data_IF_005072534869
#
_entry.id   IF_005072534869
#
_cell.length_a   1.000
_cell.length_b   1.000
_cell.length_c   1.000
_cell.angle_alpha   90.00
_cell.angle_beta   90.00
_cell.angle_gamma   90.00
#
_symmetry.space_group_name_H-M   'P 1'
#
loop_
_entity.id
_entity.type
_entity.pdbx_description
1 polymer ?
#
# COMPACT_ATOMS: atom_id res chain seq x y z
N UNK A 1 21.89 10.55 16.73
CA UNK A 1 21.82 10.24 15.30
C UNK A 1 20.45 9.90 15.33
N UNK A 2 19.64 10.37 14.24
CA UNK A 2 17.81 9.80 13.90
C UNK A 2 18.05 8.91 12.99
N UNK A 3 17.30 7.88 12.82
CA UNK A 3 17.01 7.01 12.13
C UNK A 3 16.91 7.43 10.87
N UNK A 4 17.84 7.29 9.43
CA UNK A 4 17.24 7.23 7.86
C UNK A 4 16.12 5.94 7.90
N UNK A 5 14.90 6.59 7.01
CA UNK A 5 13.87 5.74 6.32
C UNK A 5 13.06 6.90 5.48
N UNK A 6 11.72 5.63 4.91
CA UNK A 6 10.94 5.95 4.07
C UNK A 6 9.82 6.28 5.17
N UNK A 7 8.82 7.47 4.79
CA UNK A 7 7.52 7.47 5.62
C UNK A 7 7.06 6.94 4.09
N UNK A 8 5.53 6.05 4.43
CA UNK A 8 4.62 5.87 3.69
C UNK A 8 3.07 6.71 3.53
N UNK A 9 2.76 8.06 3.03
CA UNK A 9 1.76 8.56 3.38
C UNK A 9 0.96 7.86 2.66
N UNK A 10 -0.20 7.74 2.66
CA UNK A 10 -1.66 7.64 2.23
C UNK A 10 -2.60 7.90 2.66
N UNK A 11 -3.66 8.70 1.52
CA UNK A 11 -5.38 9.44 1.95
C UNK A 11 -5.79 8.09 1.51
N UNK A 12 -5.28 6.75 0.84
CA UNK A 12 -6.31 6.15 0.03
C UNK A 12 -6.81 4.65 0.95
N UNK A 13 -6.23 4.78 2.35
CA UNK A 13 -6.78 3.23 2.79
C UNK A 13 -8.18 3.35 2.77
N UNK A 14 -9.12 1.59 2.66
CA UNK A 14 -10.20 1.38 2.57
C UNK A 14 -10.09 0.56 3.58
N UNK A 15 -10.95 0.64 4.95
CA UNK A 15 -11.65 -0.72 5.40
C UNK A 15 -12.60 -1.17 4.84
N UNK A 16 -12.61 -2.78 5.00
CA UNK A 16 -13.32 -4.19 3.94
C UNK A 16 -14.13 -3.94 5.25
N UNK A 17 -15.92 -3.74 4.68
CA UNK A 17 -16.85 -3.26 5.67
C UNK A 17 -17.49 -4.93 5.63
N UNK A 18 -17.30 -5.43 4.71
CA UNK A 18 -17.91 -7.17 4.73
C UNK A 18 -17.48 -7.73 6.35
N UNK A 19 -18.53 -8.43 7.16
CA UNK A 19 -17.69 -9.46 8.07
C UNK A 19 -16.75 -10.28 7.60
N UNK A 20 -16.07 -10.89 9.06
CA UNK A 20 -15.20 -12.30 8.09
C UNK A 20 -15.95 -12.76 7.93
N UNK A 21 -15.78 -13.68 6.58
CA UNK A 21 -16.47 -14.62 5.68
C UNK A 21 -14.83 -14.97 5.04
N UNK A 22 -15.24 -16.72 5.26
CA UNK A 22 -13.97 -17.43 4.36
C UNK A 22 -13.84 -17.16 3.25
N UNK A 23 -14.38 -16.66 2.48
CA UNK A 23 -14.17 -16.46 1.11
C UNK A 23 -13.18 -15.17 0.88
N UNK A 24 -13.13 -14.65 1.47
CA UNK A 24 -11.49 -13.52 2.27
C UNK A 24 -10.41 -14.44 2.01
N UNK A 25 -10.65 -15.68 2.32
CA UNK A 25 -9.17 -16.29 2.84
C UNK A 25 -8.04 -15.95 1.43
N UNK A 26 -8.95 -16.01 -0.19
CA UNK A 26 -7.93 -16.01 -0.82
C UNK A 26 -8.06 -14.04 -1.06
N UNK A 27 -8.41 -13.39 -0.43
CA UNK A 27 -7.95 -12.42 -0.47
C UNK A 27 -7.72 -11.34 0.97
N UNK A 28 -6.48 -12.19 1.70
CA UNK A 28 -6.79 -12.35 3.02
C UNK A 28 -5.92 -10.85 3.20
N UNK A 29 -5.09 -10.46 2.09
CA UNK A 29 -4.76 -8.90 2.57
C UNK A 29 -5.12 -7.84 2.47
N UNK A 30 -6.71 -7.84 2.42
CA UNK A 30 -7.77 -6.57 2.33
C UNK A 30 -8.16 -6.68 4.25
N UNK A 31 -7.78 -7.41 4.84
CA UNK A 31 -7.43 -7.16 6.46
C UNK A 31 -6.81 -6.23 6.89
N UNK A 32 -5.64 -5.87 6.00
CA UNK A 32 -4.49 -4.84 6.42
C UNK A 32 -4.85 -3.94 5.94
N UNK A 33 -4.37 -2.77 6.26
CA UNK A 33 -4.26 -1.30 5.46
C UNK A 33 -3.17 -1.53 4.97
N UNK A 34 -2.09 -1.63 5.94
CA UNK A 34 -0.22 -1.91 5.82
C UNK A 34 -0.16 -2.99 6.70
N UNK A 35 0.65 -4.23 5.79
CA UNK A 35 1.00 -5.59 6.32
C UNK A 35 2.47 -5.59 6.22
N UNK A 36 3.61 -5.95 6.50
CA UNK A 36 4.87 -6.50 6.54
C UNK A 36 5.05 -7.57 7.49
N UNK A 37 5.90 -8.01 6.04
CA UNK A 37 6.54 -9.55 6.48
C UNK A 37 8.39 -9.68 5.45
N UNK A 38 8.82 -10.67 6.61
CA UNK A 38 10.33 -10.73 6.10
C UNK A 38 9.66 -11.57 4.62
N UNK A 39 11.07 -10.96 3.47
CA UNK A 39 11.03 -11.39 2.37
C UNK A 39 11.73 -12.80 2.49
N UNK A 40 10.81 -13.54 1.81
CA UNK A 40 11.16 -15.19 1.23
C UNK A 40 11.06 -15.04 -0.31
N UNK A 41 11.56 -15.92 -0.83
CA UNK A 41 11.35 -16.45 -2.06
C UNK A 41 10.47 -17.35 -2.59
N UNK A 42 9.43 -17.90 -1.84
CA UNK A 42 8.29 -18.50 -1.92
C UNK A 42 7.28 -17.39 -1.31
N UNK A 43 7.15 -16.67 -1.01
CA UNK A 43 5.95 -15.33 -0.56
C UNK A 43 5.96 -14.18 -1.69
N UNK A 44 6.18 -14.29 -3.45
CA UNK A 44 6.43 -13.48 -4.19
C UNK A 44 5.26 -12.46 -4.48
N UNK A 45 3.85 -13.02 -3.92
CA UNK A 45 2.76 -12.64 -4.14
C UNK A 45 1.72 -12.85 -3.52
N UNK A 46 0.56 -12.08 -2.94
CA UNK A 46 -0.67 -12.23 -1.98
C UNK A 46 -1.61 -13.13 -2.18
N UNK A 47 -1.62 -13.28 -3.72
CA UNK A 47 -2.66 -13.69 -4.79
C UNK A 47 -2.36 -14.76 -5.43
N UNK A 48 -2.94 -16.31 -5.95
CA UNK A 48 -2.88 -16.76 -7.56
C UNK A 48 -3.58 -16.63 -8.13
N UNK A 49 -3.29 -16.69 -9.78
CA UNK A 49 -4.14 -17.16 -10.57
C UNK A 49 -5.85 -17.97 -10.01
N UNK A 50 -5.17 -19.08 -9.08
CA UNK A 50 -6.22 -20.38 -9.15
C UNK A 50 -7.24 -20.04 -7.74
N UNK A 51 -6.53 -18.66 -6.99
CA UNK A 51 -7.34 -18.50 -5.80
C UNK A 51 -8.65 -18.32 -6.18
N UNK A 52 -9.31 -17.30 -7.52
CA UNK A 52 -10.50 -17.47 -7.71
C UNK A 52 -11.57 -18.77 -7.99
N UNK A 53 -11.08 -19.29 -8.31
CA UNK A 53 -11.76 -21.00 -8.49
C UNK A 53 -12.21 -21.81 -7.31
N UNK A 54 -11.22 -21.74 -5.63
CA UNK A 54 -11.41 -21.72 -4.60
C UNK A 54 -10.81 -21.00 -3.50
N UNK A 55 -11.57 -19.98 -3.32
CA UNK A 55 -11.53 -18.78 -2.65
C UNK A 55 -11.29 -19.48 -0.74
N UNK A 56 -11.82 -20.39 -0.63
CA UNK A 56 -11.63 -20.71 0.89
C UNK A 56 -10.36 -21.80 0.69
N UNK A 57 -10.06 -22.41 -0.02
CA UNK A 57 -8.43 -23.00 0.20
C UNK A 57 -7.66 -22.20 -1.14
N UNK A 58 -7.05 -20.95 -0.76
CA UNK A 58 -6.37 -20.56 -1.93
C UNK A 58 -4.79 -21.28 -1.56
N UNK A 59 -4.40 -21.26 -3.19
CA UNK A 59 -2.69 -21.94 -2.58
C UNK A 59 -1.90 -20.71 -2.19
N UNK A 60 -2.19 -19.69 -2.24
CA UNK A 60 -1.46 -18.50 -1.69
C UNK A 60 -2.15 -17.58 -1.05
N UNK A 61 -1.70 -16.88 0.02
CA UNK A 61 -2.68 -16.08 1.33
C UNK A 61 -1.38 -15.46 2.29
N UNK A 62 -2.02 -14.20 2.48
CA UNK A 62 -0.81 -13.02 3.09
C UNK A 62 -1.02 -13.67 4.62
N UNK A 63 -2.36 -13.96 4.95
CA UNK A 63 -2.25 -14.65 6.67
C UNK A 63 -1.52 -15.22 6.61
N UNK A 64 -0.80 -17.03 5.70
CA UNK A 64 -0.13 -17.55 5.91
C UNK A 64 1.69 -17.13 5.92
N UNK A 65 1.68 -15.95 5.48
CA UNK A 65 2.80 -15.15 5.28
C UNK A 65 3.16 -14.86 7.01
N UNK A 66 2.21 -14.67 7.71
CA UNK A 66 2.20 -14.25 9.46
C UNK A 66 2.06 -15.20 10.13
N UNK A 67 1.67 -16.45 9.80
CA UNK A 67 1.36 -17.47 10.89
C UNK A 67 2.92 -17.69 11.82
N UNK A 68 4.17 -17.85 10.97
CA UNK A 68 5.43 -18.02 11.58
C UNK A 68 6.09 -16.80 12.26
N UNK A 69 5.35 -15.93 12.12
CA UNK A 69 5.50 -14.60 13.35
C UNK A 69 7.22 -14.38 13.20
N UNK A 70 7.70 -14.43 12.45
CA UNK A 70 9.17 -13.91 12.10
C UNK A 70 9.28 -12.52 12.91
N UNK A 71 10.49 -12.40 13.26
CA UNK A 71 11.47 -11.26 13.56
C UNK A 71 11.61 -10.55 12.45
N UNK A 72 10.73 -8.99 12.38
CA UNK A 72 10.80 -8.05 11.32
C UNK A 72 11.96 -7.26 11.41
N UNK A 73 12.77 -7.08 12.67
CA UNK A 73 13.78 -6.88 13.34
C UNK A 73 15.46 -6.65 12.42
N UNK A 74 15.74 -5.56 11.79
CA UNK A 74 16.95 -5.53 10.82
C UNK A 74 16.92 -6.48 9.99
N UNK A 75 15.77 -6.67 9.11
CA UNK A 75 15.73 -8.07 8.40
C UNK A 75 15.32 -7.24 7.05
N UNK A 76 15.51 -8.27 5.83
CA UNK A 76 14.82 -7.57 4.14
C UNK A 76 13.66 -7.66 4.45
N UNK A 77 12.87 -6.94 4.07
CA UNK A 77 11.48 -6.38 4.20
C UNK A 77 10.48 -6.11 3.22
N UNK A 78 9.31 -6.96 3.32
CA UNK A 78 7.95 -6.55 2.20
C UNK A 78 7.16 -5.91 2.98
N UNK A 79 6.35 -4.56 2.14
CA UNK A 79 5.49 -3.65 3.11
C UNK A 79 4.65 -4.38 1.82
N UNK A 80 3.66 -4.66 2.26
CA UNK A 80 2.26 -5.10 1.33
C UNK A 80 1.18 -3.50 1.98
N UNK A 81 0.76 -2.94 0.65
CA UNK A 81 0.04 -2.07 0.81
C UNK A 81 -1.19 -2.12 0.04
N UNK A 82 -2.12 -2.01 0.99
CA UNK A 82 -3.95 -2.21 0.42
C UNK A 82 -4.58 -0.41 0.38
N UNK A 83 -4.61 -0.18 -0.94
CA UNK A 83 -5.30 0.44 -1.28
C UNK A 83 -6.93 0.38 -1.92
N UNK A 84 -7.47 0.77 -1.64
CA UNK A 84 -9.19 0.40 -2.36
C UNK A 84 -10.40 1.90 -2.35
N UNK A 85 -11.35 1.68 -2.94
CA UNK A 85 -12.79 2.65 -2.56
C UNK A 85 -13.42 2.45 -1.98
N UNK A 86 -14.59 2.31 -1.09
CA UNK A 86 -16.09 2.06 -1.43
C UNK A 86 -16.67 2.83 -1.83
N UNK A 87 -17.77 1.90 -3.13
CA UNK A 87 -18.01 2.39 -4.38
C UNK A 87 -19.37 1.95 -3.90
N UNK A 88 -19.96 2.91 -3.67
CA UNK A 88 -21.63 3.19 -4.15
C UNK A 88 -21.82 3.99 -5.61
N UNK A 89 -22.32 2.79 -6.47
CA UNK A 89 -22.54 3.25 -7.67
C UNK A 89 -23.53 4.63 -7.83
N UNK A 90 -23.42 5.52 -8.55
CA UNK A 90 -24.46 6.63 -9.40
C UNK A 90 -24.62 6.41 -10.85
N UNK A 91 -25.47 7.55 -10.93
CA UNK A 91 -26.13 7.35 -12.61
C UNK A 91 -24.99 7.98 -13.40
N UNK A 92 -24.17 8.86 -12.90
CA UNK A 92 -22.39 9.11 -13.23
C UNK A 92 -22.01 8.25 -13.64
N UNK A 93 -22.00 6.94 -13.26
CA UNK A 93 -21.47 5.50 -13.44
C UNK A 93 -21.64 5.09 -14.86
N UNK A 94 -22.30 5.37 -15.75
CA UNK A 94 -22.88 4.95 -16.55
C UNK A 94 -22.41 5.90 -17.85
N UNK A 95 -22.03 5.47 -19.11
CA UNK A 95 -22.41 3.58 -19.31
C UNK A 95 -21.02 3.61 -18.94
N UNK A 96 -20.11 4.39 -18.54
CA UNK A 96 -18.41 3.75 -17.58
C UNK A 96 -18.41 4.66 -16.73
N UNK A 97 -17.42 3.85 -15.39
CA UNK A 97 -17.14 4.65 -14.72
C UNK A 97 -15.67 5.97 -14.42
N UNK A 98 -16.07 7.26 -14.22
CA UNK A 98 -14.69 7.92 -14.59
C UNK A 98 -13.74 8.12 -13.45
N UNK A 99 -12.52 8.69 -14.22
CA UNK A 99 -11.87 8.42 -12.94
C UNK A 99 -11.58 9.71 -12.62
N UNK A 100 -12.30 10.57 -12.43
CA UNK A 100 -11.76 12.09 -11.41
C UNK A 100 -12.72 11.35 -10.10
N UNK A 101 -12.17 12.08 -9.02
CA UNK A 101 -12.41 11.25 -7.74
C UNK A 101 -12.65 9.56 -7.29
N UNK A 102 -11.37 8.81 -8.22
CA UNK A 102 -11.73 7.45 -8.12
C UNK A 102 -10.19 7.10 -7.62
N UNK A 103 -8.94 7.76 -7.97
CA UNK A 103 -7.67 7.66 -8.07
C UNK A 103 -7.32 7.17 -6.90
N UNK A 104 -6.33 6.04 -6.41
CA UNK A 104 -5.65 5.63 -5.01
C UNK A 104 -4.20 5.63 -5.02
N UNK A 105 -3.29 6.60 -4.21
CA UNK A 105 -2.24 6.78 -3.92
C UNK A 105 -1.38 6.58 -2.86
N UNK A 106 -0.10 6.05 -2.36
CA UNK A 106 0.21 6.31 -1.39
C UNK A 106 1.78 7.30 -1.99
N UNK A 107 2.65 7.65 -1.10
CA UNK A 107 3.49 8.73 -1.00
C UNK A 107 4.84 7.64 -0.52
N UNK A 108 5.81 7.03 -1.04
CA UNK A 108 7.05 7.12 -0.32
C UNK A 108 7.64 7.97 0.28
N UNK A 109 7.78 9.17 1.40
CA UNK A 109 8.47 10.34 1.56
C UNK A 109 9.76 10.11 2.43
N UNK A 110 10.69 10.96 2.01
CA UNK A 110 12.19 10.74 2.66
C UNK A 110 11.86 10.98 4.22
N UNK A 111 12.14 10.21 5.29
CA UNK A 111 12.40 10.86 6.32
C UNK A 111 13.44 10.57 7.40
N UNK A 112 13.87 11.66 7.57
CA UNK A 112 15.65 11.79 8.15
C UNK A 112 16.66 11.52 7.34
N UNK A 113 16.12 11.10 5.96
CA UNK A 113 17.33 10.28 5.47
C UNK A 113 18.02 11.44 4.51
N UNK A 114 17.96 12.74 4.27
CA UNK A 114 19.12 13.96 3.52
C UNK A 114 18.99 14.65 4.54
N UNK A 115 20.12 15.31 4.78
CA UNK A 115 20.51 16.36 5.61
C UNK A 115 19.93 17.68 5.30
N UNK A 116 19.18 17.44 4.05
CA UNK A 116 18.30 19.23 3.75
C UNK A 116 17.73 18.43 3.01
N UNK A 117 16.88 19.38 2.05
CA UNK A 117 15.82 19.17 1.27
C UNK A 117 16.59 19.21 0.21
N UNK A 118 16.08 17.66 -0.39
CA UNK A 118 17.04 16.92 -1.81
C UNK A 118 16.63 18.08 -3.00
N UNK A 119 15.31 18.72 -2.97
CA UNK A 119 15.21 19.65 -4.00
C UNK A 119 15.61 20.89 -4.53
N UNK A 120 16.45 20.88 -2.85
CA UNK A 120 17.16 22.52 -3.18
C UNK A 120 18.28 22.62 -4.36
N UNK A 121 19.00 21.55 -5.08
CA UNK A 121 19.51 21.01 -6.17
C UNK A 121 19.04 21.52 -7.39
N UNK A 122 17.82 21.61 -7.68
CA UNK A 122 16.92 21.83 -8.75
C UNK A 122 17.25 23.47 -8.85
N UNK A 123 17.64 23.74 -10.43
CA UNK A 123 17.67 24.69 -11.48
C UNK A 123 16.24 25.62 -11.44
N UNK A 124 15.16 24.43 -11.51
CA UNK A 124 14.22 25.11 -12.06
C UNK A 124 13.64 26.53 -10.79
N UNK A 125 14.09 26.91 -9.79
CA UNK A 125 13.45 27.36 -8.55
C UNK A 125 13.98 28.81 -9.04
N UNK A 126 12.91 29.80 -8.82
CA UNK A 126 13.59 31.81 -9.09
C UNK A 126 13.08 31.86 -7.74
N UNK A 127 14.05 33.03 -7.47
CA UNK A 127 14.38 33.87 -6.39
C UNK A 127 14.01 35.59 -7.03
N UNK A 128 12.70 36.47 -6.44
CA UNK A 128 12.63 37.74 -6.64
C UNK A 128 13.10 38.14 -4.77
N UNK A 129 13.97 39.23 -4.98
CA UNK A 129 14.33 39.99 -3.82
C UNK A 129 13.24 41.31 -4.13
N UNK A 130 13.20 42.11 -3.16
CA UNK A 130 11.84 43.25 -2.93
C UNK A 130 13.17 44.09 -3.34
N UNK A 131 12.57 45.44 -4.02
CA UNK A 131 13.16 46.41 -4.35
C UNK A 131 13.62 47.40 -3.17
N UNK A 132 14.58 48.26 -2.84
CA UNK A 132 14.54 49.04 -1.48
C UNK A 132 14.24 50.48 -1.87
#
# INVERSE_FOLDING_TARGET
MLLAGYRIHSGNFVNVVIPDDPVFNAASWVRHQVAVTKYKDSERSTLSFFSQGDPFNPPVSLSHFQEDNESILDQDLVCWITLGVNHVPTSEDVPVTTTAGKSMSFYLIPYNYFEEDPSISSKDAQVEYPST
#
